data_IF_463170733929
#
_entry.id   IF_463170733929
#
_cell.length_a   1.000
_cell.length_b   1.000
_cell.length_c   1.000
_cell.angle_alpha   90.00
_cell.angle_beta   90.00
_cell.angle_gamma   90.00
#
_symmetry.space_group_name_H-M   'P 1'
#
loop_
_entity.id
_entity.type
_entity.pdbx_description
1 polymer ?
#
# COMPACT_ATOMS: atom_id res chain seq x y z
N UNK A 1 -4.71 71.50 25.44
CA UNK A 1 -5.31 71.11 24.22
C UNK A 1 -4.89 69.58 24.62
N UNK A 2 -5.30 68.51 25.71
CA UNK A 2 -6.61 67.98 25.59
C UNK A 2 -6.81 67.31 23.99
N UNK A 3 -6.88 65.73 24.16
CA UNK A 3 -8.08 65.33 24.94
C UNK A 3 -7.53 63.48 24.21
N UNK A 4 -8.01 62.37 24.98
CA UNK A 4 -8.16 61.70 26.11
C UNK A 4 -7.68 60.50 26.31
N UNK A 5 -7.46 59.71 27.30
CA UNK A 5 -7.22 58.83 27.84
C UNK A 5 -9.05 57.84 28.29
N UNK A 6 -9.42 56.54 27.98
CA UNK A 6 -10.77 56.20 28.26
C UNK A 6 -9.86 54.75 28.64
N UNK A 7 -10.24 54.80 29.93
CA UNK A 7 -10.83 52.98 31.06
C UNK A 7 -12.04 53.02 30.90
N UNK A 8 -11.77 51.19 30.25
CA UNK A 8 -12.88 50.65 30.68
C UNK A 8 -12.55 49.38 31.76
N UNK A 9 -13.63 49.40 32.42
CA UNK A 9 -13.95 48.51 33.86
C UNK A 9 -13.75 46.80 33.82
N UNK A 10 -13.20 46.13 34.74
CA UNK A 10 -13.16 44.85 35.04
C UNK A 10 -14.91 44.35 34.61
N UNK A 11 -15.18 43.05 34.12
CA UNK A 11 -16.07 42.09 34.37
C UNK A 11 -15.29 40.77 34.73
N UNK A 12 -15.69 39.95 36.12
CA UNK A 12 -15.46 39.13 36.05
C UNK A 12 -15.99 37.79 35.15
N UNK A 13 -15.62 36.88 34.83
CA UNK A 13 -16.21 35.83 34.40
C UNK A 13 -15.78 34.63 35.14
N UNK A 14 -16.84 34.19 35.91
CA UNK A 14 -16.53 32.77 36.67
C UNK A 14 -16.10 31.95 36.39
N UNK A 15 -15.40 31.28 37.09
CA UNK A 15 -14.69 29.86 36.78
C UNK A 15 -16.35 28.77 36.86
N UNK A 16 -16.77 27.99 35.36
CA UNK A 16 -17.99 27.02 35.85
C UNK A 16 -17.00 25.99 35.68
N UNK A 17 -16.11 25.46 36.33
CA UNK A 17 -15.77 23.72 36.20
C UNK A 17 -16.84 22.74 35.81
N UNK A 18 -16.62 21.89 34.30
CA UNK A 18 -17.05 20.78 34.31
C UNK A 18 -15.76 20.16 34.32
N UNK A 19 -15.40 18.94 35.23
CA UNK A 19 -14.48 17.95 35.09
C UNK A 19 -15.25 16.79 34.29
N UNK A 20 -14.79 16.86 33.34
CA UNK A 20 -14.46 15.33 32.84
C UNK A 20 -13.52 14.23 32.86
N UNK A 21 -13.92 13.55 33.63
CA UNK A 21 -13.38 12.30 33.93
C UNK A 21 -12.39 11.76 32.86
N UNK A 22 -11.38 11.64 32.83
CA UNK A 22 -10.25 11.19 32.32
C UNK A 22 -10.00 9.58 32.17
N UNK A 23 -11.17 8.82 32.75
CA UNK A 23 -11.01 7.12 32.93
C UNK A 23 -11.40 6.23 31.55
N UNK A 24 -12.10 7.16 30.61
CA UNK A 24 -12.91 5.25 29.85
C UNK A 24 -12.15 5.24 28.63
N UNK A 25 -10.90 5.42 28.63
CA UNK A 25 -10.42 4.74 27.05
C UNK A 25 -9.85 3.89 27.39
N UNK A 26 -10.30 2.49 26.85
CA UNK A 26 -9.90 1.63 26.75
C UNK A 26 -8.66 1.45 26.15
N UNK A 27 -7.36 0.68 26.16
CA UNK A 27 -6.56 1.00 25.16
C UNK A 27 -7.18 0.38 23.54
N UNK A 28 -7.02 0.82 22.45
CA UNK A 28 -6.99 -0.02 21.12
C UNK A 28 -5.87 -1.00 20.75
N UNK A 29 -6.39 -2.57 21.70
CA UNK A 29 -5.85 -3.50 21.33
C UNK A 29 -5.26 -3.60 20.45
N UNK A 30 -4.71 -4.49 19.27
CA UNK A 30 -4.10 -4.93 18.18
C UNK A 30 -5.56 -5.60 17.44
N UNK A 31 -6.70 -5.12 17.57
CA UNK A 31 -7.66 -6.02 16.80
C UNK A 31 -7.31 -6.50 15.46
N UNK A 32 -6.90 -7.85 14.96
CA UNK A 32 -6.77 -8.67 13.82
C UNK A 32 -8.39 -8.14 13.47
N UNK A 33 -8.30 -7.54 12.12
CA UNK A 33 -9.49 -7.78 11.04
C UNK A 33 -10.21 -9.22 11.68
N UNK A 34 -11.63 -9.19 11.98
CA UNK A 34 -12.68 -9.86 12.30
C UNK A 34 -13.31 -10.40 10.84
N UNK A 35 -12.03 -11.10 10.03
CA UNK A 35 -12.55 -12.48 9.22
C UNK A 35 -12.12 -13.49 10.09
N UNK A 36 -13.42 -14.35 9.45
CA UNK A 36 -13.33 -15.53 9.96
C UNK A 36 -12.28 -16.99 9.44
N UNK A 37 -11.68 -16.42 8.73
CA UNK A 37 -10.23 -17.10 8.92
C UNK A 37 -9.22 -16.94 9.25
N UNK A 38 -8.68 -17.88 9.18
CA UNK A 38 -7.00 -18.07 9.83
C UNK A 38 -5.82 -17.27 8.78
N UNK A 39 -4.74 -16.73 9.25
CA UNK A 39 -3.72 -16.59 8.69
C UNK A 39 -4.00 -16.95 7.22
N UNK A 40 -3.44 -16.36 6.27
CA UNK A 40 -3.73 -16.45 4.78
C UNK A 40 -4.66 -17.00 4.10
N UNK A 41 -5.90 -16.53 4.62
CA UNK A 41 -7.45 -16.97 3.97
C UNK A 41 -7.33 -15.97 3.09
N UNK A 42 -7.24 -14.92 3.18
CA UNK A 42 -7.54 -13.54 2.94
C UNK A 42 -6.48 -13.02 2.50
N UNK A 43 -6.34 -11.90 1.28
CA UNK A 43 -5.95 -10.82 0.94
C UNK A 43 -6.37 -9.73 0.61
N UNK A 44 -7.16 -9.08 2.19
CA UNK A 44 -7.71 -8.15 2.05
C UNK A 44 -7.53 -6.52 1.42
N UNK A 45 -6.16 -6.18 1.20
CA UNK A 45 -5.65 -5.07 1.30
C UNK A 45 -4.16 -4.67 0.49
N UNK A 46 -3.84 -3.88 0.35
CA UNK A 46 -2.45 -3.70 -0.75
C UNK A 46 -1.60 -4.45 -0.13
N UNK A 47 -0.54 -5.24 -1.02
CA UNK A 47 0.38 -5.88 -0.33
C UNK A 47 0.03 -7.40 1.14
N UNK A 48 -1.39 -7.82 1.14
CA UNK A 48 -1.63 -7.90 2.38
C UNK A 48 -2.02 -7.60 3.09
N UNK A 49 -2.67 -8.55 4.30
CA UNK A 49 -3.07 -8.34 5.43
C UNK A 49 -1.84 -7.54 6.37
N UNK A 50 -0.33 -7.72 6.45
CA UNK A 50 0.24 -6.12 7.03
C UNK A 50 0.88 -5.57 6.09
N UNK A 51 1.05 -5.22 4.50
CA UNK A 51 1.09 -4.23 3.65
C UNK A 51 2.73 -4.26 3.89
N UNK A 52 3.40 -5.26 4.22
CA UNK A 52 4.75 -5.38 3.93
C UNK A 52 4.84 -6.46 3.14
N UNK A 53 4.07 -7.33 2.44
CA UNK A 53 4.16 -8.30 1.32
C UNK A 53 4.56 -9.67 1.99
N UNK A 54 4.52 -9.70 3.30
CA UNK A 54 4.57 -11.16 4.37
C UNK A 54 3.21 -12.13 3.84
N UNK A 55 3.72 -13.33 3.45
CA UNK A 55 2.15 -13.60 3.48
C UNK A 55 2.90 -15.05 4.61
N UNK A 56 1.73 -15.51 5.54
CA UNK A 56 1.56 -16.27 6.16
C UNK A 56 0.35 -17.31 6.07
N UNK A 57 0.74 -18.32 5.84
CA UNK A 57 -0.10 -19.51 5.48
C UNK A 57 0.74 -20.90 4.76
N UNK A 58 0.42 -21.78 4.38
CA UNK A 58 1.28 -22.99 3.69
C UNK A 58 1.91 -22.93 3.28
N UNK A 59 2.75 -23.65 3.17
CA UNK A 59 4.13 -23.35 2.07
C UNK A 59 3.68 -23.30 0.82
N UNK A 60 4.60 -22.59 0.07
CA UNK A 60 4.53 -22.65 -1.73
C UNK A 60 5.54 -24.16 -1.89
N UNK A 61 4.92 -24.61 -3.16
CA UNK A 61 5.48 -25.68 -3.71
C UNK A 61 7.06 -25.12 -4.62
N UNK A 62 8.17 -26.24 -4.04
CA UNK A 62 9.23 -25.75 -4.76
C UNK A 62 9.80 -25.67 -6.29
N UNK A 63 8.13 -25.50 -6.99
CA UNK A 63 8.68 -25.22 -8.62
C UNK A 63 7.50 -24.53 -8.90
N UNK A 64 7.58 -23.65 -9.92
CA UNK A 64 6.45 -23.18 -10.69
C UNK A 64 5.80 -23.78 -11.51
N UNK A 65 6.28 -24.95 -12.11
CA UNK A 65 5.88 -25.68 -13.58
C UNK A 65 4.28 -26.21 -13.16
N UNK A 66 3.87 -26.16 -14.57
CA UNK A 66 2.07 -26.81 -14.81
C UNK A 66 1.24 -27.51 -14.28
N UNK A 67 2.22 -28.71 -13.50
CA UNK A 67 1.80 -29.44 -12.31
C UNK A 67 2.05 -28.98 -11.21
N UNK A 68 2.32 -28.19 -10.70
CA UNK A 68 2.23 -27.67 -9.11
C UNK A 68 1.59 -26.33 -9.18
N UNK A 69 1.68 -25.53 -10.16
CA UNK A 69 1.00 -24.39 -10.01
C UNK A 69 -0.31 -24.54 -11.71
N UNK A 70 -1.20 -25.02 -10.98
CA UNK A 70 -2.44 -25.20 -12.06
C UNK A 70 -3.44 -23.58 -12.64
N UNK A 71 -3.43 -23.37 -13.77
CA UNK A 71 -4.55 -22.46 -13.81
C UNK A 71 -6.06 -22.94 -13.67
N UNK A 72 -6.62 -22.59 -12.41
CA UNK A 72 -8.03 -22.81 -11.99
C UNK A 72 -8.94 -22.39 -12.89
N UNK A 73 -9.33 -21.00 -12.78
CA UNK A 73 -9.87 -20.35 -14.07
C UNK A 73 -8.97 -18.90 -14.26
N UNK A 74 -9.93 -18.16 -15.78
CA UNK A 74 -9.28 -17.07 -15.72
C UNK A 74 -10.40 -16.62 -16.64
N UNK A 75 -10.80 -15.16 -16.10
CA UNK A 75 -11.85 -13.95 -16.38
C UNK A 75 -10.84 -13.04 -17.70
N UNK A 76 -11.09 -13.08 -19.13
CA UNK A 76 -10.41 -12.61 -20.24
C UNK A 76 -11.47 -10.90 -20.48
N UNK A 77 -11.22 -10.43 -20.98
CA UNK A 77 -11.49 -9.13 -21.62
C UNK A 77 -11.82 -7.94 -20.41
N UNK A 78 -10.90 -7.90 -19.43
CA UNK A 78 -10.82 -6.62 -19.08
C UNK A 78 -10.23 -5.80 -19.20
N UNK A 79 -10.65 -4.38 -18.86
CA UNK A 79 -10.25 -3.16 -18.89
C UNK A 79 -8.91 -3.05 -18.40
N UNK A 80 -8.14 -2.16 -18.74
CA UNK A 80 -6.43 -2.21 -18.18
C UNK A 80 -6.84 -1.49 -16.74
N UNK A 81 -5.78 -2.13 -15.65
CA UNK A 81 -5.87 -1.11 -14.59
C UNK A 81 -4.47 -1.81 -13.70
N UNK A 82 -3.77 -0.91 -12.61
CA UNK A 82 -2.38 -1.56 -11.95
C UNK A 82 -2.54 -1.56 -10.17
N UNK A 83 -4.49 -1.50 -10.18
CA UNK A 83 -4.91 -2.80 -8.81
C UNK A 83 -4.62 -3.77 -8.64
N UNK A 84 -3.78 -3.86 -7.67
CA UNK A 84 -3.74 -5.32 -7.23
C UNK A 84 -5.26 -6.30 -6.79
N UNK A 85 -5.79 -7.10 -6.82
CA UNK A 85 -7.08 -7.67 -6.81
C UNK A 85 -7.14 -8.14 -5.60
N UNK A 86 -8.30 -8.16 -4.68
CA UNK A 86 -8.54 -7.95 -3.49
C UNK A 86 -9.30 -9.54 -3.02
N UNK A 87 -8.89 -10.52 -1.88
CA UNK A 87 -9.24 -11.46 -1.93
C UNK A 87 -9.64 -12.10 -0.91
N UNK A 88 -11.11 -12.04 -0.66
CA UNK A 88 -12.21 -12.49 0.32
C UNK A 88 -12.30 -13.93 0.27
N UNK A 89 -12.76 -14.25 1.44
CA UNK A 89 -13.16 -15.71 1.46
C UNK A 89 -13.74 -16.68 0.64
N UNK A 90 -14.61 -16.14 -0.13
CA UNK A 90 -15.80 -16.43 -0.96
C UNK A 90 -15.79 -15.65 -2.18
N UNK A 91 -15.03 -14.60 -2.68
CA UNK A 91 -15.15 -13.74 -3.75
C UNK A 91 -13.55 -12.85 -4.13
N UNK A 92 -13.58 -12.79 -4.96
CA UNK A 92 -12.08 -11.68 -5.50
C UNK A 92 -12.64 -10.52 -6.14
N UNK A 93 -12.33 -9.41 -6.13
CA UNK A 93 -12.35 -8.17 -6.70
C UNK A 93 -11.26 -7.32 -7.43
N UNK A 94 -11.88 -6.50 -8.24
CA UNK A 94 -10.36 -6.13 -9.39
C UNK A 94 -11.25 -4.87 -9.80
N UNK A 95 -10.04 -4.37 -10.00
CA UNK A 95 -10.67 -2.80 -10.90
C UNK A 95 -10.12 -2.80 -11.84
N UNK A 96 -10.83 -1.80 -13.06
CA UNK A 96 -10.60 -1.74 -14.09
C UNK A 96 -10.84 0.00 -14.75
N UNK A 97 -10.20 0.80 -15.39
CA UNK A 97 -10.23 1.77 -16.25
C UNK A 97 -10.54 1.61 -17.80
N UNK A 98 -11.81 1.78 -18.44
CA UNK A 98 -12.19 1.57 -19.96
C UNK A 98 -13.23 2.66 -19.95
N UNK A 99 -13.19 2.98 -21.37
CA UNK A 99 -13.73 4.17 -21.88
C UNK A 99 -14.32 5.07 -20.97
N UNK A 100 -13.52 5.27 -20.23
CA UNK A 100 -13.68 6.67 -19.02
C UNK A 100 -14.60 6.50 -17.81
N UNK A 101 -14.82 5.53 -17.42
CA UNK A 101 -15.00 4.87 -16.54
C UNK A 101 -13.99 4.30 -16.08
N UNK A 102 -14.53 4.14 -14.48
CA UNK A 102 -13.81 3.21 -13.11
C UNK A 102 -15.06 1.59 -13.10
N UNK A 103 -14.62 0.95 -13.41
CA UNK A 103 -15.15 -0.53 -12.76
C UNK A 103 -14.58 -1.07 -12.19
N UNK A 104 -15.76 -1.66 -10.74
CA UNK A 104 -15.11 -2.59 -9.83
C UNK A 104 -16.49 -4.05 -10.39
N UNK A 105 -15.36 -5.14 -10.11
CA UNK A 105 -15.90 -5.97 -10.26
C UNK A 105 -16.14 -6.97 -9.13
N UNK A 106 -16.83 -7.84 -9.06
CA UNK A 106 -16.30 -9.30 -8.00
C UNK A 106 -16.62 -10.45 -8.95
N UNK A 107 -15.84 -11.30 -8.09
CA UNK A 107 -15.85 -12.62 -9.07
C UNK A 107 -16.01 -13.64 -7.91
N UNK A 108 -16.64 -14.80 -8.29
CA UNK A 108 -16.53 -16.15 -7.57
C UNK A 108 -15.61 -16.72 -7.42
N UNK A 109 -14.63 -16.62 -6.23
CA UNK A 109 -13.40 -17.07 -6.02
C UNK A 109 -13.38 -18.53 -6.64
N UNK A 110 -14.27 -19.54 -6.40
CA UNK A 110 -13.98 -21.00 -6.91
C UNK A 110 -14.10 -21.04 -7.82
N UNK A 111 -15.39 -20.37 -9.09
CA UNK A 111 -15.44 -20.60 -10.29
C UNK A 111 -15.07 -19.58 -10.84
N UNK A 112 -15.04 -18.49 -10.71
CA UNK A 112 -14.17 -17.49 -11.39
C UNK A 112 -15.48 -16.60 -12.42
N UNK A 113 -16.49 -17.07 -12.00
CA UNK A 113 -18.25 -16.10 -12.27
C UNK A 113 -18.35 -15.09 -11.81
N UNK A 114 -18.87 -13.68 -12.71
CA UNK A 114 -19.20 -12.41 -12.50
C UNK A 114 -20.08 -12.35 -11.32
N UNK A 115 -20.20 -12.17 -10.17
CA UNK A 115 -21.16 -11.93 -9.41
C UNK A 115 -22.23 -10.34 -9.50
N UNK A 116 -21.34 -9.46 -9.80
CA UNK A 116 -21.54 -8.08 -9.73
C UNK A 116 -20.78 -7.18 -10.08
N UNK A 117 -20.90 -5.97 -10.56
CA UNK A 117 -20.26 -5.15 -11.02
C UNK A 117 -20.36 -3.54 -11.01
N UNK A 118 -20.01 -2.40 -10.72
CA UNK A 118 -20.78 -1.30 -10.23
C UNK A 118 -18.88 -0.18 -10.99
N UNK A 119 -19.79 0.44 -11.86
CA UNK A 119 -19.15 1.69 -12.55
C UNK A 119 -19.09 3.30 -12.19
N UNK A 120 -18.55 4.25 -12.41
CA UNK A 120 -19.12 5.27 -12.32
C UNK A 120 -18.18 5.77 -13.37
N UNK A 121 -18.24 7.38 -14.17
CA UNK A 121 -17.57 8.04 -15.10
C UNK A 121 -16.40 9.08 -13.95
N UNK A 122 -15.18 7.97 -14.13
CA UNK A 122 -13.96 8.83 -13.74
C UNK A 122 -12.55 8.72 -14.78
N UNK A 123 -12.23 9.94 -15.29
CA UNK A 123 -10.85 9.97 -16.54
C UNK A 123 -10.21 10.94 -16.38
N UNK A 124 -8.98 10.72 -16.69
CA UNK A 124 -8.02 11.73 -16.43
C UNK A 124 -6.92 11.36 -17.20
N UNK A 125 -6.07 12.41 -17.79
CA UNK A 125 -4.90 11.65 -18.65
C UNK A 125 -3.65 12.06 -17.81
N UNK A 126 -2.31 10.95 -17.35
CA UNK A 126 -1.50 11.61 -17.06
C UNK A 126 -0.21 11.83 -17.98
N UNK A 127 0.43 13.15 -17.37
CA UNK A 127 1.56 13.64 -18.51
C UNK A 127 2.03 12.89 -19.41
N UNK A 128 2.22 13.37 -20.36
CA UNK A 128 2.41 12.91 -21.72
C UNK A 128 4.01 11.88 -21.85
N UNK A 129 4.60 12.11 -20.80
CA UNK A 129 6.02 11.11 -20.70
C UNK A 129 5.60 9.90 -19.69
N UNK A 130 4.64 9.77 -18.93
CA UNK A 130 3.80 8.86 -18.46
C UNK A 130 3.00 8.53 -19.21
N UNK A 131 2.64 8.41 -20.60
CA UNK A 131 1.29 8.11 -21.20
C UNK A 131 1.37 6.76 -21.47
N UNK A 132 3.05 6.21 -21.87
CA UNK A 132 2.65 4.83 -22.49
C UNK A 132 2.72 4.07 -21.40
N UNK A 133 2.41 4.30 -20.15
CA UNK A 133 2.44 3.31 -19.01
C UNK A 133 0.63 4.17 -18.34
N UNK A 134 -0.07 4.39 -19.50
CA UNK A 134 -2.04 4.40 -18.96
C UNK A 134 -2.06 5.27 -18.38
N UNK A 135 -3.61 5.31 -18.34
CA UNK A 135 -4.10 6.41 -17.19
C UNK A 135 -5.43 5.49 -16.65
N UNK A 136 -4.69 4.62 -15.79
CA UNK A 136 -5.60 3.73 -15.62
C UNK A 136 -5.52 3.58 -13.60
N UNK A 137 -6.75 3.20 -13.20
CA UNK A 137 -6.96 3.21 -11.64
C UNK A 137 -5.68 2.35 -11.33
N UNK A 138 -4.81 2.43 -10.11
CA UNK A 138 -3.34 2.05 -9.51
C UNK A 138 -3.44 1.74 -8.49
N UNK A 139 -4.44 2.23 -7.27
CA UNK A 139 -5.06 2.12 -5.91
C UNK A 139 -5.32 0.99 -5.91
N UNK A 140 -4.71 -0.20 -4.93
CA UNK A 140 -5.24 -1.52 -4.70
C UNK A 140 -6.23 -0.93 -3.56
N UNK A 141 -7.87 -1.28 -3.89
CA UNK A 141 -8.96 -1.41 -3.21
C UNK A 141 -8.23 -1.94 -1.63
N UNK A 142 -9.01 -1.96 -0.38
CA UNK A 142 -9.00 -2.28 1.20
C UNK A 142 -10.22 -2.99 1.19
N UNK A 143 -10.62 -4.26 2.44
CA UNK A 143 -12.00 -4.82 2.28
C UNK A 143 -11.42 -5.04 3.83
N UNK A 144 -12.63 -4.86 4.23
CA UNK A 144 -13.19 -5.04 6.25
C UNK A 144 -13.97 -6.15 6.22
N UNK A 145 -14.19 -7.08 5.07
CA UNK A 145 -15.27 -8.25 5.36
C UNK A 145 -16.71 -7.62 5.37
N UNK A 146 -17.17 -6.67 5.25
CA UNK A 146 -18.54 -6.01 4.66
C UNK A 146 -18.15 -5.55 3.04
N UNK A 147 -17.67 -4.29 3.37
CA UNK A 147 -17.34 -3.14 2.46
C UNK A 147 -15.69 -3.07 1.65
N UNK A 148 -15.79 -2.80 0.27
CA UNK A 148 -14.36 -2.45 -0.59
C UNK A 148 -14.85 -1.26 -0.59
N UNK A 149 -13.63 -0.87 -0.65
CA UNK A 149 -12.58 0.88 -0.50
C UNK A 149 -11.67 0.75 -1.41
N UNK A 150 -12.23 1.89 -2.00
CA UNK A 150 -11.65 1.95 -3.79
C UNK A 150 -11.50 3.10 -4.01
N UNK A 151 -10.18 3.22 -4.50
CA UNK A 151 -9.40 4.65 -5.06
C UNK A 151 -9.24 4.72 -6.29
N UNK A 152 -10.23 5.56 -6.82
CA UNK A 152 -9.99 5.86 -8.67
C UNK A 152 -9.21 7.35 -8.38
N UNK A 153 -9.17 7.35 -9.98
CA UNK A 153 -7.76 8.19 -10.37
C UNK A 153 -7.97 9.08 -9.96
N UNK A 154 -9.59 9.95 -10.07
CA UNK A 154 -9.30 11.74 -9.65
C UNK A 154 -9.31 11.89 -8.28
N UNK A 155 -8.68 11.24 -6.91
CA UNK A 155 -8.67 11.23 -5.55
C UNK A 155 -10.41 11.36 -5.19
N UNK A 156 -11.09 10.09 -5.92
CA UNK A 156 -12.08 9.58 -5.53
C UNK A 156 -12.09 8.23 -4.82
N UNK A 157 -12.72 8.48 -3.66
CA UNK A 157 -12.86 7.31 -2.76
C UNK A 157 -14.37 6.67 -2.69
N UNK A 158 -14.67 5.75 -3.13
CA UNK A 158 -16.12 4.87 -2.93
C UNK A 158 -16.01 3.56 -1.85
N UNK A 159 -17.32 3.42 -0.90
CA UNK A 159 -17.32 2.32 -0.34
C UNK A 159 -18.45 1.39 -0.80
N UNK A 160 -18.36 0.21 -1.06
CA UNK A 160 -19.10 -0.46 -1.52
C UNK A 160 -19.05 -1.76 -1.22
N UNK A 161 -20.68 -2.17 -0.82
CA UNK A 161 -20.99 -3.15 -0.33
C UNK A 161 -20.47 -4.39 -1.13
N UNK A 162 -19.45 -5.03 -0.49
CA UNK A 162 -18.66 -6.51 -1.50
C UNK A 162 -19.67 -7.17 -1.49
N UNK A 163 -20.57 -7.57 -0.64
CA UNK A 163 -22.17 -8.92 -0.94
C UNK A 163 -22.93 -8.21 -2.32
N UNK A 164 -23.33 -7.18 -2.41
CA UNK A 164 -24.55 -6.73 -3.26
C UNK A 164 -24.10 -5.54 -4.25
N UNK A 165 -22.69 -4.97 -4.20
CA UNK A 165 -22.07 -3.75 -5.41
C UNK A 165 -23.30 -2.56 -5.34
N UNK A 166 -23.85 -2.75 -3.74
CA UNK A 166 -24.60 -0.76 -3.77
C UNK A 166 -23.42 -0.03 -3.04
N UNK A 167 -23.05 0.81 -4.21
CA UNK A 167 -22.70 2.03 -3.31
C UNK A 167 -23.26 2.70 -2.16
N UNK A 168 -21.89 2.62 -0.82
CA UNK A 168 -22.62 2.60 0.27
C UNK A 168 -22.63 4.43 0.66
N UNK A 169 -21.36 5.09 -0.08
CA UNK A 169 -20.82 6.72 -0.35
C UNK A 169 -19.99 6.74 -1.07
N UNK A 170 -19.37 7.95 -1.73
CA UNK A 170 -18.77 8.27 -2.36
C UNK A 170 -18.11 9.55 -2.28
N UNK A 171 -17.00 9.81 -1.95
CA UNK A 171 -16.09 10.75 -1.70
C UNK A 171 -14.90 11.79 -2.86
N UNK A 172 -15.68 12.11 -3.51
CA UNK A 172 -14.47 13.19 -4.08
C UNK A 172 -13.69 14.07 -3.07
N UNK A 173 -12.08 13.95 -2.90
CA UNK A 173 -11.73 15.24 -2.30
C UNK A 173 -11.23 16.14 -2.81
N UNK A 174 -11.09 15.84 -4.13
CA UNK A 174 -11.03 17.61 -5.06
C UNK A 174 -11.79 18.38 -4.59
N UNK A 175 -13.10 17.91 -4.76
CA UNK A 175 -14.39 18.70 -4.74
C UNK A 175 -14.21 18.84 -3.11
N UNK A 176 -14.18 18.14 -2.11
CA UNK A 176 -14.02 18.24 -0.55
C UNK A 176 -13.30 19.37 -0.19
N UNK A 177 -11.90 20.11 -0.76
CA UNK A 177 -10.81 20.07 -0.03
C UNK A 177 -10.21 21.39 -1.13
N UNK A 178 -11.18 21.39 -2.31
CA UNK A 178 -10.44 22.69 -3.25
C UNK A 178 -9.31 22.16 -3.65
N UNK A 179 -8.83 21.23 -4.27
CA UNK A 179 -7.60 21.01 -4.83
C UNK A 179 -7.66 20.80 -6.41
N UNK A 180 -6.32 20.77 -6.77
CA UNK A 180 -6.49 20.78 -8.49
C UNK A 180 -6.20 19.13 -8.63
N UNK A 181 -6.09 18.56 -7.93
CA UNK A 181 -6.01 16.99 -8.22
C UNK A 181 -4.50 16.61 -8.47
N UNK A 182 -4.97 14.89 -8.63
CA UNK A 182 -3.30 14.34 -8.68
C UNK A 182 -2.87 14.25 -10.35
N UNK A 183 -1.71 14.50 -10.86
CA UNK A 183 -1.11 14.38 -11.88
C UNK A 183 -1.24 12.87 -12.51
N UNK A 184 -1.00 11.83 -10.96
CA UNK A 184 -0.63 10.75 -11.44
C UNK A 184 -2.06 9.92 -11.33
N UNK A 185 -2.96 10.04 -10.85
CA UNK A 185 -4.02 9.84 -10.57
C UNK A 185 -4.00 9.37 -8.63
N UNK A 186 -4.55 9.04 -8.37
CA UNK A 186 -4.53 8.59 -6.51
C UNK A 186 -4.20 7.08 -6.67
N UNK A 187 -2.82 7.09 -6.33
CA UNK A 187 -1.65 6.16 -6.43
C UNK A 187 -1.65 5.12 -5.22
N UNK A 188 -1.81 5.74 -4.02
CA UNK A 188 -1.61 5.71 -2.23
C UNK A 188 -3.21 4.66 -2.11
N UNK A 189 -3.13 3.86 -1.78
CA UNK A 189 -3.56 2.13 -1.78
C UNK A 189 -4.41 2.47 -0.18
N UNK A 190 -5.65 2.80 0.39
CA UNK A 190 -5.80 2.94 1.78
C UNK A 190 -5.96 2.02 2.48
N UNK A 191 -5.11 2.36 3.72
CA UNK A 191 -4.59 1.87 4.85
C UNK A 191 -6.32 1.35 5.37
N UNK A 192 -6.59 0.11 5.76
CA UNK A 192 -8.02 0.13 6.77
C UNK A 192 -7.12 -0.57 8.10
N UNK A 193 -7.74 0.34 8.95
CA UNK A 193 -7.43 -0.07 10.64
C UNK A 193 -8.92 0.22 11.47
N UNK A 194 -9.43 -0.96 11.71
CA UNK A 194 -11.16 -0.73 12.68
C UNK A 194 -11.76 -0.33 11.59
N UNK A 195 -12.33 0.95 12.55
CA UNK A 195 -13.38 2.15 11.71
C UNK A 195 -12.66 2.83 10.60
N UNK A 196 -11.62 3.10 10.57
CA UNK A 196 -10.41 4.00 9.57
C UNK A 196 -9.81 3.73 8.69
N UNK A 197 -10.34 4.43 7.69
CA UNK A 197 -9.05 4.27 6.08
C UNK A 197 -8.31 5.48 6.54
N UNK A 198 -6.86 5.57 6.43
CA UNK A 198 -6.14 6.44 5.81
C UNK A 198 -5.69 6.59 4.35
N UNK A 199 -5.44 7.61 3.92
CA UNK A 199 -5.09 7.76 2.17
C UNK A 199 -4.37 8.81 1.84
N UNK A 200 -3.83 9.19 1.37
CA UNK A 200 -2.61 10.08 0.36
C UNK A 200 -3.74 10.49 -0.65
N UNK A 201 -4.56 11.63 0.08
CA UNK A 201 -5.94 12.29 -1.26
C UNK A 201 -6.42 13.19 -0.75
N UNK A 202 -6.79 14.34 -2.14
CA UNK A 202 -6.76 16.06 -1.95
C UNK A 202 -5.41 16.37 -1.26
N UNK A 203 -4.58 16.27 -2.02
CA UNK A 203 -3.25 16.85 -1.49
C UNK A 203 -2.46 16.43 -0.26
N UNK A 204 -3.28 15.50 0.55
CA UNK A 204 -2.43 15.49 2.32
C UNK A 204 -3.27 13.88 2.84
N UNK A 205 -2.71 13.65 3.89
CA UNK A 205 -3.26 12.11 4.11
C UNK A 205 -4.43 12.80 5.14
N UNK A 206 -5.27 11.82 4.76
CA UNK A 206 -6.70 11.92 5.17
C UNK A 206 -6.72 10.59 6.05
N UNK A 207 -7.62 10.93 7.25
CA UNK A 207 -8.01 9.81 8.02
C UNK A 207 -9.60 10.11 8.04
N UNK A 208 -10.31 8.82 7.23
CA UNK A 208 -11.69 8.89 7.07
C UNK A 208 -12.77 7.56 8.16
N UNK A 209 -13.31 7.91 8.24
CA UNK A 209 -14.71 7.48 8.49
C UNK A 209 -15.28 6.24 7.63
N UNK A 210 -14.83 4.68 7.76
CA UNK A 210 -14.69 3.93 6.96
C UNK A 210 -16.59 3.42 6.75
N UNK A 211 -17.47 4.13 7.53
CA UNK A 211 -18.85 4.21 8.06
C UNK A 211 -19.90 4.86 7.30
N UNK A 212 -19.06 5.80 7.05
CA UNK A 212 -19.58 7.30 6.17
C UNK A 212 -18.90 8.00 5.27
N UNK A 213 -17.29 8.24 4.99
CA UNK A 213 -16.74 8.78 4.28
C UNK A 213 -16.14 10.01 4.80
N UNK A 214 -16.88 10.39 5.91
CA UNK A 214 -16.46 11.50 6.72
C UNK A 214 -14.81 11.34 7.26
N UNK A 215 -14.59 12.84 6.65
CA UNK A 215 -13.08 13.36 6.96
C UNK A 215 -13.02 13.82 8.60
N UNK A 216 -12.29 12.48 9.68
CA UNK A 216 -12.08 12.99 10.44
C UNK A 216 -10.81 13.77 11.03
N UNK A 217 -9.69 13.79 10.08
CA UNK A 217 -8.55 14.59 9.86
C UNK A 217 -8.20 14.42 8.50
N UNK A 218 -7.51 15.71 8.07
CA UNK A 218 -6.41 15.88 7.29
C UNK A 218 -5.24 16.73 7.21
N UNK A 219 -4.20 16.34 6.93
CA UNK A 219 -2.65 16.78 7.60
C UNK A 219 -1.62 16.52 6.38
N UNK A 220 -0.77 17.35 6.41
CA UNK A 220 0.28 17.42 5.59
C UNK A 220 -0.30 17.85 3.97
N UNK A 221 -1.11 18.67 4.12
CA UNK A 221 -1.82 18.96 2.99
C UNK A 221 -0.44 19.64 2.37
N UNK A 222 -0.10 19.74 0.70
CA UNK A 222 0.90 20.60 0.11
C UNK A 222 0.24 22.01 -0.26
N UNK A 223 1.37 22.34 -0.23
CA UNK A 223 1.60 24.20 -0.77
C UNK A 223 1.94 24.03 -2.19
N UNK A 224 0.55 24.26 -3.04
CA UNK A 224 1.30 24.28 -4.75
C UNK A 224 0.85 23.06 -5.48
N UNK A 225 0.72 23.36 -6.86
CA UNK A 225 0.82 21.92 -7.90
C UNK A 225 1.79 20.58 -7.97
N UNK A 226 3.08 21.38 -7.96
CA UNK A 226 3.80 20.15 -8.20
C UNK A 226 4.56 19.27 -7.33
N UNK A 227 3.70 19.62 -5.79
CA UNK A 227 3.98 19.12 -4.61
C UNK A 227 2.70 17.92 -4.33
N UNK A 228 1.13 18.38 -4.95
CA UNK A 228 0.24 17.66 -4.59
C UNK A 228 0.54 16.06 -5.26
N UNK A 229 -0.72 15.22 -4.34
CA UNK A 229 -0.98 13.73 -4.55
C UNK A 229 0.78 13.02 -4.50
N UNK A 230 1.04 12.47 -3.09
CA UNK A 230 2.20 11.30 -2.98
C UNK A 230 1.74 9.83 -3.30
N UNK A 231 2.51 8.94 -4.15
CA UNK A 231 2.87 7.96 -4.04
C UNK A 231 2.34 6.92 -3.85
N UNK A 232 3.53 6.63 -1.97
CA UNK A 232 3.35 5.98 -1.10
C UNK A 232 2.33 5.21 -0.47
N UNK A 233 2.14 4.14 -0.52
CA UNK A 233 0.73 3.61 0.40
C UNK A 233 1.55 3.88 1.79
N UNK A 234 0.30 4.68 2.94
CA UNK A 234 0.66 4.63 4.41
C UNK A 234 0.90 2.69 4.97
N UNK A 235 1.66 3.11 6.20
CA UNK A 235 1.34 1.94 7.00
C UNK A 235 1.40 2.22 8.67
N UNK A 236 0.86 1.45 9.45
CA UNK A 236 1.08 1.49 10.68
C UNK A 236 2.46 0.92 11.54
N UNK A 237 2.97 1.58 12.32
CA UNK A 237 4.27 0.77 13.13
C UNK A 237 4.50 1.01 14.46
N UNK A 238 4.91 0.61 15.08
CA UNK A 238 5.14 0.54 16.37
C UNK A 238 6.81 1.42 16.55
N UNK A 239 7.10 2.59 16.90
CA UNK A 239 8.31 3.40 16.73
C UNK A 239 8.33 3.97 18.14
N UNK A 240 9.75 4.49 18.49
CA UNK A 240 9.53 5.36 19.61
C UNK A 240 8.77 4.50 21.24
N UNK A 241 8.30 3.78 20.87
CA UNK A 241 7.42 3.46 21.87
C UNK A 241 5.83 3.67 22.00
N UNK A 242 5.40 3.74 20.47
CA UNK A 242 4.04 4.07 20.14
C UNK A 242 3.67 3.56 18.79
N UNK A 243 2.34 3.37 18.63
CA UNK A 243 1.60 3.36 17.48
C UNK A 243 1.60 4.23 16.58
N UNK A 244 2.01 4.76 15.26
CA UNK A 244 2.06 5.81 14.28
C UNK A 244 2.13 5.37 13.01
N UNK A 245 1.10 6.41 12.36
CA UNK A 245 0.94 6.17 11.05
C UNK A 245 2.28 6.19 10.48
N UNK A 246 2.73 5.71 9.69
CA UNK A 246 3.78 6.14 8.47
C UNK A 246 2.82 6.50 7.49
N UNK A 247 3.92 7.71 6.87
CA UNK A 247 3.93 8.58 5.67
C UNK A 247 4.83 9.02 4.79
N UNK A 248 5.53 8.37 3.68
CA UNK A 248 6.33 8.87 2.75
C UNK A 248 5.33 9.67 1.38
N UNK A 249 5.64 11.01 2.11
CA UNK A 249 5.35 12.28 0.76
C UNK A 249 6.07 12.31 0.01
N UNK A 250 5.68 13.04 -1.30
CA UNK A 250 6.89 13.43 -2.09
C UNK A 250 8.80 14.26 -1.61
N UNK A 251 8.42 14.59 -0.33
CA UNK A 251 9.54 15.07 -0.07
C UNK A 251 9.75 14.84 1.21
N UNK A 252 9.03 14.15 2.19
CA UNK A 252 9.30 13.62 3.69
C UNK A 252 9.11 12.35 3.83
N UNK A 253 9.56 11.65 4.70
CA UNK A 253 9.04 10.39 5.76
C UNK A 253 8.68 11.22 6.92
N UNK A 254 7.04 11.07 7.49
CA UNK A 254 6.52 11.53 8.47
C UNK A 254 6.13 10.51 9.10
N UNK A 255 6.21 10.47 10.74
CA UNK A 255 5.39 9.70 11.28
C UNK A 255 4.55 10.43 12.29
N UNK A 256 3.32 10.34 12.31
CA UNK A 256 1.75 11.14 12.81
C UNK A 256 1.37 10.18 13.45
N UNK A 257 0.92 11.09 14.80
CA UNK A 257 -0.38 9.84 15.58
C UNK A 257 -1.65 9.73 15.01
N UNK A 258 -2.03 8.50 14.56
CA UNK A 258 -2.93 7.52 14.02
C UNK A 258 -4.36 8.73 14.19
N UNK A 259 -4.57 9.08 15.52
CA UNK A 259 -5.53 9.34 16.56
C UNK A 259 -6.35 10.59 16.05
N UNK A 260 -5.18 11.81 16.19
CA UNK A 260 -5.67 13.29 15.74
C UNK A 260 -4.79 13.80 14.39
N UNK A 261 -4.02 13.13 13.60
CA UNK A 261 -2.73 13.70 12.90
C UNK A 261 -2.11 14.35 13.00
N UNK A 262 -1.55 14.60 14.71
CA UNK A 262 -0.09 14.92 14.94
C UNK A 262 0.98 14.70 14.68
N UNK A 263 2.13 15.77 13.80
CA UNK A 263 3.33 15.19 13.18
C UNK A 263 3.86 15.09 14.23
N UNK A 264 4.14 13.68 14.79
CA UNK A 264 5.37 13.77 15.64
C UNK A 264 6.66 13.69 15.08
N UNK A 265 7.10 13.33 14.31
CA UNK A 265 8.25 13.60 13.16
C UNK A 265 8.44 13.38 11.66
N UNK A 266 9.36 13.92 11.45
CA UNK A 266 9.26 14.82 9.58
C UNK A 266 11.03 14.05 9.53
N UNK A 267 10.91 13.34 8.38
CA UNK A 267 12.35 13.48 8.05
C UNK A 267 13.14 13.69 6.39
N UNK A 268 13.13 14.50 6.01
CA UNK A 268 13.93 14.79 4.05
C UNK A 268 14.07 13.57 3.51
N UNK A 269 13.10 13.56 2.42
CA UNK A 269 13.55 12.26 1.53
C UNK A 269 13.39 12.64 0.52
N UNK A 270 14.56 12.85 -0.77
CA UNK A 270 15.07 13.44 -1.91
C UNK A 270 14.16 12.15 -2.66
N UNK A 271 13.68 12.31 -3.78
CA UNK A 271 13.54 11.73 -4.76
C UNK A 271 13.30 12.43 -6.35
N UNK A 272 14.03 11.26 -7.48
CA UNK A 272 13.85 12.01 -8.43
C UNK A 272 12.07 12.40 -9.05
N UNK A 273 12.31 13.59 -9.16
CA UNK A 273 10.70 14.11 -9.24
C UNK A 273 9.64 14.46 -8.23
N UNK A 274 9.71 14.26 -7.52
CA UNK A 274 9.34 13.95 -6.05
C UNK A 274 8.62 12.73 -5.81
N UNK A 275 8.91 11.69 -6.82
CA UNK A 275 8.47 10.36 -7.23
C UNK A 275 9.03 9.79 -6.07
N UNK A 276 8.52 9.65 -5.07
CA UNK A 276 8.62 8.33 -3.59
C UNK A 276 7.43 7.34 -3.82
N UNK A 277 7.38 6.27 -4.48
CA UNK A 277 6.60 5.43 -4.85
C UNK A 277 6.46 4.22 -3.59
N UNK A 278 7.51 4.12 -3.28
CA UNK A 278 7.55 2.43 -2.35
C UNK A 278 7.20 2.60 -1.14
N UNK A 279 6.06 1.96 -0.61
CA UNK A 279 6.19 1.56 0.69
C UNK A 279 7.26 1.30 1.68
N UNK A 280 7.01 2.03 3.00
CA UNK A 280 7.91 1.89 3.71
C UNK A 280 7.91 0.80 4.81
N UNK A 281 9.11 -0.01 5.19
CA UNK A 281 9.19 -1.00 5.77
C UNK A 281 9.37 -0.79 7.21
N UNK A 282 9.23 -1.98 8.36
CA UNK A 282 9.30 -1.65 9.20
C UNK A 282 10.55 -2.84 9.28
N UNK A 283 11.57 -2.55 10.16
CA UNK A 283 12.38 -3.84 10.75
C UNK A 283 12.82 -2.93 12.20
N UNK A 284 12.66 -3.79 13.29
CA UNK A 284 13.49 -3.85 14.88
C UNK A 284 13.00 -2.40 15.04
N UNK A 285 11.75 -1.56 14.83
CA UNK A 285 11.28 -0.46 15.26
C UNK A 285 12.14 1.38 14.35
N UNK A 286 12.52 0.49 13.60
CA UNK A 286 13.50 1.55 12.36
C UNK A 286 12.59 1.55 11.38
N UNK A 287 12.18 2.67 10.02
CA UNK A 287 11.51 2.40 8.97
C UNK A 287 12.80 2.18 7.91
N UNK A 288 12.81 1.60 6.94
CA UNK A 288 13.79 1.44 5.81
C UNK A 288 12.69 1.97 4.41
N UNK A 289 13.74 2.71 3.97
CA UNK A 289 13.22 2.93 2.49
C UNK A 289 14.51 3.30 1.54
N UNK A 290 13.85 3.07 0.32
CA UNK A 290 15.20 2.94 -1.29
C UNK A 290 14.28 3.90 -2.19
N UNK A 291 14.30 5.18 -1.60
CA UNK A 291 13.26 6.47 -2.70
C UNK A 291 14.05 5.95 -4.30
N UNK A 292 13.29 6.36 -5.10
CA UNK A 292 13.83 6.60 -6.79
C UNK A 292 14.98 7.63 -6.68
N UNK A 293 16.08 7.23 -7.78
CA UNK A 293 16.96 8.35 -7.64
C UNK A 293 17.75 8.94 -6.64
N UNK A 294 17.48 8.13 -5.03
CA UNK A 294 18.47 8.34 -3.89
C UNK A 294 18.38 6.66 -3.23
N UNK A 295 19.42 7.55 -2.31
CA UNK A 295 20.32 6.90 -1.37
C UNK A 295 19.20 5.47 -0.61
N UNK A 296 19.40 3.82 -0.65
CA UNK A 296 18.51 3.86 0.35
C UNK A 296 19.00 3.72 1.65
N UNK A 297 18.22 3.95 2.61
CA UNK A 297 17.97 4.23 4.24
C UNK A 297 17.39 3.34 5.08
N UNK A 298 17.90 3.29 6.22
CA UNK A 298 17.19 3.20 7.87
C UNK A 298 17.35 4.17 8.17
N UNK A 299 16.01 4.69 8.75
CA UNK A 299 15.71 5.60 9.83
C UNK A 299 15.21 5.05 11.35
N UNK A 300 15.86 5.32 12.19
CA UNK A 300 15.56 4.87 13.63
C UNK A 300 14.44 6.24 14.51
N UNK A 301 14.07 5.58 14.70
CA UNK A 301 12.70 7.00 15.72
C UNK A 301 12.80 6.70 16.87
N UNK A 302 13.57 7.75 17.66
CA UNK A 302 13.50 7.65 19.02
C UNK A 302 12.93 9.01 19.90
N UNK A 303 12.33 8.41 20.69
CA UNK A 303 11.56 9.03 21.87
C UNK A 303 12.07 9.44 22.93
N UNK A 304 12.45 10.59 22.99
CA UNK A 304 13.02 11.16 25.04
C UNK A 304 11.85 12.08 25.25
N UNK A 305 11.40 12.14 26.38
CA UNK A 305 10.19 13.27 27.14
C UNK A 305 9.10 13.34 26.31
N UNK A 306 8.55 12.74 25.58
CA UNK A 306 7.89 13.11 24.59
C UNK A 306 8.31 13.38 23.27
N UNK A 307 9.34 13.90 23.26
CA UNK A 307 9.72 14.40 21.69
C UNK A 307 10.41 13.32 21.09
N UNK A 308 10.11 13.61 20.11
CA UNK A 308 10.50 11.99 18.73
C UNK A 308 11.80 12.78 17.98
N UNK A 309 12.93 12.39 17.74
CA UNK A 309 14.18 12.55 16.38
C UNK A 309 13.88 11.03 15.86
N UNK A 310 14.38 11.52 14.73
CA UNK A 310 14.92 10.30 13.53
C UNK A 310 16.40 10.43 13.29
N UNK A 311 17.01 9.17 13.53
CA UNK A 311 18.33 8.73 13.35
C UNK A 311 18.77 8.54 12.34
N UNK A 312 19.67 8.11 11.40
CA UNK A 312 19.91 7.26 10.31
C UNK A 312 21.07 6.74 11.04
N UNK A 313 20.78 5.17 11.20
CA UNK A 313 22.09 4.19 11.20
C UNK A 313 22.83 4.08 9.73
N UNK A 314 22.40 3.81 9.00
CA UNK A 314 23.20 4.24 7.56
C UNK A 314 22.57 3.89 6.38
N UNK A 315 23.18 4.66 5.23
CA UNK A 315 22.81 4.68 4.05
C UNK A 315 23.75 3.89 3.07
N UNK A 316 23.12 3.64 1.82
CA UNK A 316 23.01 2.21 0.82
C UNK A 316 23.25 3.34 -0.40
N UNK A 317 24.11 3.48 -1.57
CA UNK A 317 23.67 3.72 -2.48
C UNK A 317 22.60 2.97 -3.82
N UNK A 318 22.42 1.77 -3.35
CA UNK A 318 21.06 1.14 -4.16
C UNK A 318 20.14 2.30 -3.74
N UNK A 319 19.34 2.31 -4.83
CA UNK A 319 18.19 3.21 -5.44
C UNK A 319 17.16 2.34 -5.59
N UNK A 320 15.80 2.25 -5.31
CA UNK A 320 14.81 1.40 -4.93
C UNK A 320 13.70 1.73 -6.83
N UNK A 321 13.01 1.15 -7.15
CA UNK A 321 12.50 1.62 -8.70
C UNK A 321 10.82 1.38 -8.64
N UNK A 322 9.90 1.69 -8.15
CA UNK A 322 8.52 1.34 -8.44
C UNK A 322 7.90 0.23 -7.61
N UNK A 323 8.73 -0.97 -7.25
CA UNK A 323 8.86 -2.01 -6.34
C UNK A 323 8.75 -1.75 -5.00
N UNK A 324 7.63 -1.96 -4.39
CA UNK A 324 7.88 -2.48 -3.04
C UNK A 324 8.69 -3.11 -2.38
N UNK A 325 9.78 -2.98 -1.61
CA UNK A 325 11.02 -4.42 -1.43
C UNK A 325 10.47 -4.86 -0.39
N UNK A 326 10.68 -6.42 -0.08
CA UNK A 326 10.48 -7.21 1.02
C UNK A 326 11.68 -7.34 2.12
N UNK A 327 11.35 -7.72 3.55
CA UNK A 327 12.34 -8.17 4.14
C UNK A 327 12.14 -9.46 4.81
N UNK A 328 13.24 -10.15 4.61
CA UNK A 328 13.09 -11.19 4.71
C UNK A 328 14.49 -11.84 5.84
N UNK A 329 13.94 -12.39 6.93
CA UNK A 329 15.53 -12.25 7.67
C UNK A 329 16.51 -11.59 8.31
N UNK A 330 16.34 -9.79 8.38
CA UNK A 330 16.88 -8.70 8.48
C UNK A 330 17.53 -8.63 7.22
N UNK A 331 17.46 -9.07 5.88
CA UNK A 331 17.68 -8.73 4.74
C UNK A 331 16.51 -7.86 3.82
N UNK A 332 16.43 -6.84 3.54
CA UNK A 332 15.96 -6.42 2.04
C UNK A 332 16.18 -6.16 0.68
N UNK A 333 15.37 -6.97 0.30
CA UNK A 333 15.19 -7.57 -1.35
C UNK A 333 14.17 -6.11 -2.06
N UNK A 334 15.69 -5.29 -2.97
CA UNK A 334 14.73 -4.38 -3.58
C UNK A 334 15.97 -4.08 -5.38
N UNK A 335 14.47 -3.96 -5.70
CA UNK A 335 14.15 -3.98 -7.41
C UNK A 335 14.57 -2.77 -7.34
N UNK A 336 15.64 -2.07 -8.11
CA UNK A 336 16.44 -0.95 -8.47
C UNK A 336 16.38 -0.09 -9.30
N UNK A 337 16.45 0.68 -9.58
CA UNK A 337 16.44 1.49 -10.85
C UNK A 337 17.50 1.08 -11.64
N UNK A 338 18.43 0.05 -12.01
CA UNK A 338 19.61 -0.28 -12.09
C UNK A 338 18.63 -1.01 -13.39
N UNK A 339 17.63 -1.60 -13.16
CA UNK A 339 16.87 -2.49 -13.40
C UNK A 339 17.54 -4.39 -13.07
N UNK A 340 18.03 -4.11 -11.75
CA UNK A 340 17.96 -5.59 -10.76
C UNK A 340 17.63 -5.64 -9.64
N UNK A 341 17.84 -7.07 -8.82
CA UNK A 341 17.20 -6.75 -7.71
C UNK A 341 18.39 -7.14 -6.50
N UNK A 342 18.94 -6.17 -5.61
CA UNK A 342 19.48 -6.28 -4.29
C UNK A 342 19.52 -6.73 -3.33
N UNK A 343 20.02 -7.48 -2.74
CA UNK A 343 19.77 -7.77 -1.25
C UNK A 343 21.07 -6.69 -0.26
N UNK A 344 20.33 -6.28 0.55
CA UNK A 344 21.08 -5.57 1.58
C UNK A 344 20.70 -5.84 3.24
N UNK A 345 21.82 -6.02 3.92
CA UNK A 345 21.62 -6.65 5.24
C UNK A 345 21.50 -5.31 6.30
N UNK A 346 19.89 -5.09 6.90
CA UNK A 346 19.38 -3.84 7.41
C UNK A 346 20.21 -3.70 8.60
N UNK A 347 20.93 -4.71 9.31
CA UNK A 347 21.75 -4.04 10.99
C UNK A 347 22.85 -2.96 10.62
N UNK A 348 23.71 -3.09 9.35
CA UNK A 348 24.49 -1.98 8.88
C UNK A 348 24.52 -1.55 7.20
N UNK A 349 23.42 -2.02 6.68
CA UNK A 349 23.23 -1.43 5.13
C UNK A 349 24.06 -2.22 4.33
N UNK A 350 24.73 -3.01 5.00
CA UNK A 350 26.16 -3.45 3.54
C UNK A 350 24.95 -4.49 2.67
N UNK A 351 25.56 -3.80 1.73
CA UNK A 351 25.17 -4.85 0.26
C UNK A 351 25.56 -6.04 0.08
N UNK A 352 24.87 -7.26 0.03
CA UNK A 352 25.19 -8.47 -0.08
C UNK A 352 25.63 -9.02 -1.65
N UNK A 353 24.57 -8.68 -1.99
CA UNK A 353 24.68 -8.93 -3.98
C UNK A 353 24.04 -8.14 -3.87
N UNK A 354 24.42 -7.93 -5.87
CA UNK A 354 23.25 -7.68 -6.94
C UNK A 354 23.35 -8.67 -8.03
N UNK A 355 21.79 -8.78 -8.44
CA UNK A 355 21.21 -9.54 -9.51
C UNK A 355 22.03 -9.14 -11.14
N UNK A 356 22.27 -10.17 -12.09
CA UNK A 356 22.35 -9.45 -13.43
C UNK A 356 20.99 -8.70 -13.84
N UNK A 357 20.43 -7.81 -14.95
CA UNK A 357 19.76 -6.92 -15.05
C UNK A 357 18.46 -7.98 -16.00
N UNK A 358 17.24 -8.29 -15.16
CA UNK A 358 16.14 -9.52 -15.83
C UNK A 358 15.43 -8.61 -16.77
N UNK A 359 15.55 -7.59 -17.32
CA UNK A 359 14.97 -7.04 -18.08
C UNK A 359 13.89 -6.04 -18.35
N UNK A 360 13.15 -6.60 -17.22
CA UNK A 360 11.81 -6.36 -16.99
C UNK A 360 11.95 -4.30 -15.79
N UNK A 361 10.42 -3.86 -15.77
CA UNK A 361 10.79 -2.37 -15.28
C UNK A 361 10.03 -2.27 -13.86
N UNK A 362 9.29 -3.89 -13.86
CA UNK A 362 8.70 -3.58 -11.95
C UNK A 362 8.46 -4.99 -11.86
N UNK A 363 8.77 -5.24 -10.24
CA UNK A 363 8.04 -6.48 -9.91
C UNK A 363 7.28 -6.27 -8.93
N UNK A 364 6.37 -7.22 -8.62
CA UNK A 364 5.30 -7.48 -7.30
C UNK A 364 5.97 -8.66 -6.38
N UNK A 365 6.28 -8.29 -5.23
CA UNK A 365 6.68 -8.91 -4.23
C UNK A 365 6.22 -9.66 -3.44
N UNK A 366 6.26 -11.18 -3.36
CA UNK A 366 5.83 -11.78 -2.01
C UNK A 366 6.77 -12.59 -1.29
N UNK A 367 6.73 -12.17 0.08
CA UNK A 367 8.00 -13.20 0.92
C UNK A 367 6.65 -14.21 1.70
N UNK A 368 7.62 -15.44 1.90
CA UNK A 368 6.97 -16.15 2.71
C UNK A 368 8.42 -16.95 3.30
N UNK A 369 8.86 -16.78 4.37
CA UNK A 369 9.63 -17.88 5.09
C UNK A 369 11.38 -17.75 4.36
N UNK A 370 11.77 -18.16 3.36
CA UNK A 370 12.96 -18.18 3.19
C UNK A 370 12.89 -17.74 1.70
N UNK A 371 11.29 -17.45 0.68
CA UNK A 371 11.07 -17.59 -0.42
C UNK A 371 10.52 -16.14 -0.96
N UNK A 372 10.93 -15.49 -1.90
CA UNK A 372 10.22 -14.76 -2.99
C UNK A 372 9.33 -14.88 -4.10
N UNK A 373 8.33 -14.69 -3.99
CA UNK A 373 7.30 -14.69 -5.65
C UNK A 373 7.52 -13.14 -5.79
N UNK A 374 8.51 -13.29 -7.32
CA UNK A 374 8.32 -12.07 -7.73
C UNK A 374 8.01 -12.30 -9.21
N UNK A 375 6.34 -11.64 -9.47
CA UNK A 375 6.12 -11.42 -10.63
C UNK A 375 6.40 -9.66 -11.52
N UNK A 376 7.11 -10.18 -12.59
CA UNK A 376 7.41 -8.66 -13.51
C UNK A 376 6.20 -8.19 -14.60
N UNK A 377 6.62 -7.11 -14.88
CA UNK A 377 5.30 -6.34 -15.63
C UNK A 377 5.50 -7.17 -17.04
N UNK A 378 6.23 -7.65 -17.65
CA UNK A 378 5.99 -9.09 -18.25
C UNK A 378 5.90 -9.90 -18.19
N UNK A 379 5.35 -10.69 -16.93
CA UNK A 379 4.52 -11.18 -16.45
C UNK A 379 5.19 -12.77 -16.25
N UNK A 380 6.64 -12.87 -16.28
CA UNK A 380 7.30 -13.68 -15.78
C UNK A 380 7.10 -13.90 -14.14
N UNK A 381 6.63 -14.79 -13.36
CA UNK A 381 6.32 -14.99 -12.24
C UNK A 381 7.91 -16.05 -11.83
N UNK A 382 8.76 -15.57 -10.96
CA UNK A 382 9.76 -16.34 -10.51
C UNK A 382 9.64 -16.41 -9.31
N UNK A 383 9.89 -17.84 -8.11
CA UNK A 383 10.43 -17.89 -7.37
C UNK A 383 12.00 -17.92 -7.31
N UNK A 384 12.28 -17.11 -6.24
CA UNK A 384 13.55 -17.08 -5.73
C UNK A 384 14.28 -17.16 -4.23
N UNK A 385 14.98 -17.67 -3.70
CA UNK A 385 15.59 -18.36 -2.91
C UNK A 385 15.94 -16.95 -2.12
N UNK A 386 15.58 -16.36 -0.97
CA UNK A 386 15.91 -15.75 -0.29
C UNK A 386 16.83 -15.27 0.65
N UNK A 387 18.43 -16.51 -0.09
CA UNK A 387 19.77 -16.13 0.11
C UNK A 387 20.33 -15.08 0.23
N UNK A 388 20.98 -14.99 1.46
CA UNK A 388 22.06 -13.53 1.60
C UNK A 388 23.46 -13.64 0.89
N UNK A 389 23.65 -14.79 0.32
CA UNK A 389 25.20 -15.08 -0.10
C UNK A 389 25.17 -14.73 -1.38
N UNK A 390 23.31 -15.37 -1.90
CA UNK A 390 23.65 -15.48 -3.79
C UNK A 390 22.13 -15.18 -4.38
N UNK A 391 21.84 -14.28 -5.13
CA UNK A 391 20.84 -14.92 -6.20
C UNK A 391 20.77 -15.76 -6.89
N UNK A 392 19.92 -16.63 -6.66
CA UNK A 392 19.02 -17.59 -6.75
C UNK A 392 17.51 -17.59 -7.44
N UNK A 393 17.24 -17.61 -8.24
CA UNK A 393 15.77 -18.52 -9.05
C UNK A 393 16.01 -19.72 -9.17
N UNK A 394 14.81 -20.10 -8.34
CA UNK A 394 14.70 -21.76 -8.15
C UNK A 394 13.63 -22.38 -9.19
N UNK A 395 13.08 -21.17 -9.48
CA UNK A 395 12.11 -21.46 -10.70
C UNK A 395 11.19 -19.71 -11.43
N UNK A 396 10.75 -20.47 -12.64
CA UNK A 396 10.18 -19.39 -13.43
C UNK A 396 9.47 -20.11 -14.26
N UNK A 397 8.17 -19.62 -14.35
CA UNK A 397 6.95 -19.45 -15.58
C UNK A 397 5.96 -18.55 -15.99
N UNK A 398 6.17 -18.25 -17.31
CA UNK A 398 5.53 -17.00 -17.96
C UNK A 398 3.55 -17.37 -17.59
N UNK A 399 3.32 -16.34 -17.12
CA UNK A 399 1.77 -16.53 -16.34
C UNK A 399 0.46 -15.08 -16.87
N UNK A 400 1.74 -14.71 -17.38
CA UNK A 400 0.82 -12.77 -17.92
C UNK A 400 1.60 -12.34 -19.34
N UNK A 401 1.08 -11.55 -19.95
CA UNK A 401 1.96 -10.71 -20.61
C UNK A 401 2.16 -8.90 -20.17
N UNK A 402 1.39 -8.48 -19.33
CA UNK A 402 1.50 -7.27 -18.87
C UNK A 402 0.87 -7.44 -17.66
N UNK A 403 1.66 -7.33 -16.63
CA UNK A 403 0.70 -7.53 -15.08
C UNK A 403 1.51 -6.09 -13.94
N UNK A 404 1.13 -5.14 -13.99
CA UNK A 404 1.19 -4.14 -13.21
C UNK A 404 1.15 -4.25 -11.45
N UNK A 405 -0.39 -5.01 -11.60
CA UNK A 405 -0.96 -5.59 -10.50
C UNK A 405 -0.11 -6.47 -9.37
N UNK A 406 -0.19 -5.82 -8.15
CA UNK A 406 0.58 -6.70 -7.22
C UNK A 406 -0.48 -8.09 -7.04
N UNK A 407 0.57 -9.19 -6.94
CA UNK A 407 0.00 -10.26 -6.67
C UNK A 407 -0.60 -10.73 -5.60
N UNK A 408 -1.98 -11.41 -5.45
CA UNK A 408 -2.67 -11.68 -4.31
C UNK A 408 -2.49 -13.23 -4.23
N UNK A 409 -1.92 -13.63 -2.85
CA UNK A 409 -1.64 -14.93 -2.25
C UNK A 409 -2.61 -15.48 -0.88
N UNK A 410 -3.25 -16.51 -1.44
CA UNK A 410 -4.23 -17.22 -0.53
C UNK A 410 -4.50 -18.66 -0.29
N UNK A 411 -3.82 -18.90 1.15
CA UNK A 411 -4.26 -20.44 1.29
C UNK A 411 -2.85 -20.95 -0.06
N UNK A 412 -3.70 -22.25 -0.74
CA UNK A 412 -3.19 -22.77 -1.92
C UNK A 412 -3.29 -22.07 -3.40
N UNK A 413 -3.47 -20.39 -3.39
CA UNK A 413 -4.00 -20.05 -4.69
C UNK A 413 -3.56 -18.81 -4.54
N UNK A 414 -2.99 -18.38 -6.08
CA UNK A 414 -2.26 -17.29 -6.42
C UNK A 414 -3.34 -16.66 -7.59
N UNK A 415 -3.00 -15.24 -7.38
CA UNK A 415 -4.54 -14.46 -8.26
C UNK A 415 -3.18 -13.73 -8.67
N UNK A 416 -3.05 -13.58 -9.95
CA UNK A 416 -2.68 -13.00 -11.09
C UNK A 416 -3.14 -11.91 -11.99
N UNK A 417 -3.37 -10.51 -12.15
CA UNK A 417 -4.54 -9.57 -12.89
C UNK A 417 -3.05 -8.91 -14.15
N UNK A 418 -3.69 -9.73 -15.30
CA UNK A 418 -2.85 -8.84 -16.36
C UNK A 418 -3.50 -7.34 -16.90
N UNK A 419 -3.41 -6.57 -17.62
CA UNK A 419 -4.09 -5.44 -18.06
C UNK A 419 -5.53 -6.35 -18.57
N UNK A 420 -5.54 -7.18 -19.40
CA UNK A 420 -6.76 -7.73 -19.98
C UNK A 420 -7.30 -8.99 -19.30
N UNK A 421 -6.84 -9.21 -18.25
CA UNK A 421 -7.14 -10.53 -17.55
C UNK A 421 -7.09 -10.69 -16.35
N UNK A 422 -8.58 -11.38 -15.40
CA UNK A 422 -7.42 -11.74 -13.73
C UNK A 422 -7.53 -13.88 -13.96
N UNK A 423 -6.55 -14.31 -13.58
CA UNK A 423 -6.20 -15.45 -13.39
C UNK A 423 -6.20 -16.31 -12.02
N UNK A 424 -7.18 -17.39 -11.45
CA UNK A 424 -6.66 -17.84 -10.66
C UNK A 424 -6.17 -19.07 -10.74
N UNK A 425 -4.43 -19.22 -9.75
CA UNK A 425 -3.74 -20.49 -10.17
C UNK A 425 -3.88 -20.89 -8.68
N UNK A 426 -3.62 -22.08 -8.71
CA UNK A 426 -4.01 -23.10 -7.73
C UNK A 426 -2.48 -23.80 -7.13
N UNK A 427 -1.89 -24.10 -6.24
CA UNK A 427 -0.74 -25.02 -5.61
C UNK A 427 -1.54 -26.23 -5.50
N UNK A 428 -0.62 -27.05 -6.40
CA UNK A 428 -1.19 -28.54 -5.92
C UNK A 428 -0.07 -29.18 -4.97
N UNK A 429 0.07 -29.35 -3.87
CA UNK A 429 0.95 -30.61 -3.13
C UNK A 429 1.85 -31.21 -4.47
N UNK A 430 3.33 -31.56 -4.30
CA UNK A 430 3.58 -32.66 -5.19
C UNK A 430 3.03 -34.06 -4.55
N UNK A 431 2.68 -34.98 -5.10
CA UNK A 431 2.61 -36.13 -4.58
C UNK A 431 4.04 -36.85 -4.19
N UNK A 432 4.43 -36.52 -2.79
CA UNK A 432 5.65 -37.18 -2.10
C UNK A 432 6.71 -37.20 -2.18
N UNK A 433 7.87 -36.24 -2.04
CA UNK A 433 8.93 -36.18 -1.57
C UNK A 433 9.47 -36.41 -0.43
N UNK A 434 10.04 -37.63 0.37
CA UNK A 434 10.99 -37.88 1.39
C UNK A 434 12.12 -37.23 0.99
N UNK A 435 12.75 -35.69 1.80
CA UNK A 435 13.52 -35.52 2.52
C UNK A 435 14.32 -34.35 3.21
#
# INVERSE_FOLDING_TARGET
MMIPIVLIPHLALGVLGSNASTSDLEPVGRAALSDSGGPGDTWPQWRGPSRDGQYVGPAWPGTLDEKHLRLRWKVADLGPGYAGPIVASDRVFTVESRDGKETVQAYDRAAGDLLWEVSWEDSMSVPLFAASRGSWVRSTPAWDGEKLYVGGMRDRLVAINGESGEVVWDVDFKSRYDTEGPEFGLTSSPLLRGRYLFVQAGDGICKVDSATGESIWRQLASEGEMLGSAFSSPILAELGGGEQLVVLTRSHMNGLNPLDGAVLWSHAVKSSRGMNILTPLIHEGAVFTAPTGEKAQLLRVISKDGAFAVEKPWTNRVQGFLTSPVIIEGHAYVFTRANRISCIRLSDGELKWTSPPPGDDYWSLVAQDDRILALSDTGVLRLIAADPAEYRVESERKVAENSWAHLAVCRDELFVRDLEFLACFEWKEGAGGDR
#
